data_IF_559941989063
#
_entry.id   IF_559941989063
#
_cell.length_a   1.000
_cell.length_b   1.000
_cell.length_c   1.000
_cell.angle_alpha   90.00
_cell.angle_beta   90.00
_cell.angle_gamma   90.00
#
_symmetry.space_group_name_H-M   'P 1'
#
loop_
_entity.id
_entity.type
_entity.pdbx_description
1 polymer ?
#
# COMPACT_ATOMS: atom_id res chain seq x y z
N UNK A 1 -51.61 39.70 12.75
CA UNK A 1 -50.87 38.00 12.79
C UNK A 1 -50.44 37.37 11.42
N UNK A 2 -49.24 36.72 11.36
CA UNK A 2 -49.02 36.00 10.93
C UNK A 2 -47.64 35.27 11.30
N UNK A 3 -47.06 34.54 12.22
CA UNK A 3 -45.82 34.32 12.91
C UNK A 3 -44.44 34.30 11.94
N UNK A 4 -43.78 34.27 12.10
CA UNK A 4 -42.24 34.19 11.86
C UNK A 4 -42.05 32.87 12.47
N UNK A 5 -41.75 31.61 11.15
CA UNK A 5 -41.56 30.61 11.49
C UNK A 5 -39.58 30.58 11.58
N UNK A 6 -39.02 30.34 12.51
CA UNK A 6 -37.91 29.95 12.72
C UNK A 6 -37.29 28.66 11.65
N UNK A 7 -35.77 29.05 10.38
CA UNK A 7 -35.50 27.91 10.31
C UNK A 7 -35.10 26.55 11.60
N UNK A 8 -34.93 25.58 11.50
CA UNK A 8 -34.35 24.54 12.11
C UNK A 8 -33.41 23.93 11.13
N UNK A 9 -32.07 24.20 10.67
CA UNK A 9 -31.18 23.66 10.08
C UNK A 9 -30.65 22.76 10.79
N UNK A 10 -30.62 21.40 10.62
CA UNK A 10 -30.06 20.00 11.22
C UNK A 10 -28.68 19.83 10.95
N UNK A 11 -27.64 20.36 11.33
CA UNK A 11 -26.44 20.23 11.03
C UNK A 11 -26.09 18.90 11.82
N UNK A 12 -26.46 17.80 11.27
CA UNK A 12 -25.28 16.36 11.15
C UNK A 12 -23.79 16.81 11.55
N UNK A 13 -23.57 17.48 12.54
CA UNK A 13 -21.58 17.17 12.69
C UNK A 13 -21.49 15.89 12.64
N UNK A 14 -21.63 14.80 11.79
CA UNK A 14 -20.83 13.70 11.57
C UNK A 14 -19.14 13.62 12.14
N UNK A 15 -19.22 13.22 13.79
CA UNK A 15 -18.07 13.00 14.23
C UNK A 15 -17.22 12.09 13.60
N UNK A 16 -16.78 11.72 12.59
CA UNK A 16 -16.11 10.64 12.24
C UNK A 16 -14.88 9.87 12.95
N UNK A 17 -14.78 8.88 13.48
CA UNK A 17 -13.59 8.69 14.14
C UNK A 17 -12.68 8.68 13.29
N UNK A 18 -11.39 9.64 13.71
CA UNK A 18 -10.34 9.50 12.69
C UNK A 18 -9.59 8.02 13.38
N UNK A 19 -8.90 7.34 11.89
CA UNK A 19 -8.67 6.12 12.06
C UNK A 19 -7.31 6.50 12.56
N UNK A 20 -6.55 5.83 13.37
CA UNK A 20 -5.22 5.68 13.92
C UNK A 20 -4.26 5.41 12.31
N UNK A 21 -3.05 6.61 12.37
CA UNK A 21 -2.24 6.80 11.39
C UNK A 21 -1.57 5.22 11.96
N UNK A 22 -1.62 4.50 10.29
CA UNK A 22 -0.20 3.49 10.57
C UNK A 22 0.71 3.85 11.29
N UNK A 23 1.19 3.16 12.34
CA UNK A 23 2.33 3.22 13.46
C UNK A 23 3.78 2.67 12.62
N UNK A 24 3.29 2.41 11.34
CA UNK A 24 4.29 1.65 10.51
C UNK A 24 4.92 2.01 9.23
N UNK A 25 5.55 2.38 8.59
CA UNK A 25 5.93 2.82 7.52
C UNK A 25 6.65 2.07 6.61
N UNK A 26 6.77 1.67 5.18
CA UNK A 26 7.51 0.67 4.21
C UNK A 26 8.23 1.57 3.79
N UNK A 27 9.51 1.80 4.05
CA UNK A 27 10.44 2.39 3.34
C UNK A 27 11.43 1.89 1.86
N UNK A 28 10.91 1.86 0.98
CA UNK A 28 11.45 0.94 0.03
C UNK A 28 13.03 1.14 -0.22
N UNK A 29 13.99 0.43 -0.44
CA UNK A 29 15.54 0.30 -0.46
C UNK A 29 16.28 -0.61 -1.58
N UNK A 30 17.46 -0.26 -1.33
CA UNK A 30 18.07 -1.11 -2.70
C UNK A 30 18.07 -2.70 -2.24
N UNK A 31 17.53 -3.21 -1.30
CA UNK A 31 17.93 -4.38 -0.80
C UNK A 31 15.93 -5.07 -0.26
N UNK A 32 15.13 -4.21 -0.66
CA UNK A 32 13.48 -4.44 -0.23
C UNK A 32 13.02 -3.25 0.08
N UNK A 33 12.01 -3.44 1.45
CA UNK A 33 11.43 -2.51 2.10
C UNK A 33 12.27 -2.14 3.28
N UNK A 34 12.52 -1.40 3.85
CA UNK A 34 12.69 -0.82 5.75
C UNK A 34 11.56 -0.51 6.19
N UNK A 35 10.98 -1.41 7.34
CA UNK A 35 10.00 -1.12 8.63
C UNK A 35 10.60 0.08 9.70
N UNK A 36 9.79 0.79 9.08
CA UNK A 36 10.08 1.98 10.27
C UNK A 36 9.27 2.17 11.37
N UNK A 37 9.20 2.58 12.48
CA UNK A 37 10.57 2.97 13.08
C UNK A 37 11.50 1.61 13.27
N UNK A 38 11.20 0.08 13.35
CA UNK A 38 11.86 -0.95 14.07
C UNK A 38 12.76 -1.02 13.42
N UNK A 39 13.37 -0.88 12.11
CA UNK A 39 14.54 -1.26 11.51
C UNK A 39 15.06 -2.35 10.95
N UNK A 40 13.17 -3.23 11.14
CA UNK A 40 13.07 -4.64 10.58
C UNK A 40 13.38 -4.56 8.96
N UNK A 41 13.34 -5.40 8.22
CA UNK A 41 13.11 -5.13 6.88
C UNK A 41 12.76 -5.87 6.01
N UNK A 42 12.08 -6.37 5.19
CA UNK A 42 11.57 -7.26 4.02
C UNK A 42 12.27 -6.90 2.79
N UNK A 43 13.15 -7.94 3.14
CA UNK A 43 14.23 -8.16 1.69
C UNK A 43 13.70 -8.71 0.40
N UNK A 44 13.97 -8.67 -0.73
CA UNK A 44 13.60 -9.49 -1.73
C UNK A 44 13.98 -11.10 -1.26
N UNK A 45 13.32 -12.12 -1.82
CA UNK A 45 13.58 -13.08 -1.79
C UNK A 45 12.30 -13.43 -0.57
N UNK A 46 12.10 -13.38 0.03
CA UNK A 46 10.92 -13.34 0.88
C UNK A 46 9.76 -13.65 0.03
N UNK A 47 8.69 -15.11 0.78
CA UNK A 47 7.85 -15.73 0.29
C UNK A 47 6.23 -14.22 -0.21
N UNK A 48 5.63 -14.03 -1.08
CA UNK A 48 4.37 -13.46 -1.07
C UNK A 48 3.45 -13.83 0.00
N UNK A 49 3.28 -15.11 0.54
CA UNK A 49 2.34 -15.06 1.45
C UNK A 49 2.76 -14.58 3.09
N UNK A 50 4.16 -14.33 3.35
CA UNK A 50 4.20 -13.62 4.29
C UNK A 50 4.59 -11.99 3.92
N UNK A 51 5.08 -11.52 3.18
CA UNK A 51 4.32 -10.19 2.47
C UNK A 51 3.70 -9.30 2.15
N UNK A 52 2.85 -10.07 1.79
CA UNK A 52 1.31 -9.29 1.16
C UNK A 52 0.63 -9.47 2.40
N UNK A 53 0.17 -9.95 3.45
CA UNK A 53 -0.76 -9.91 4.10
C UNK A 53 -0.11 -8.98 5.12
N UNK A 54 1.18 -8.75 5.60
CA UNK A 54 1.74 -7.44 6.53
C UNK A 54 1.29 -6.62 5.52
N UNK A 55 1.83 -6.27 4.22
CA UNK A 55 1.59 -4.94 3.95
C UNK A 55 0.00 -4.67 4.05
N UNK A 56 -1.10 -5.60 3.31
CA UNK A 56 -2.26 -5.26 3.65
C UNK A 56 -2.76 -4.61 4.92
N UNK A 57 -2.37 -5.67 6.43
CA UNK A 57 -3.04 -4.95 7.99
C UNK A 57 -1.92 -3.64 7.66
N UNK A 58 -1.36 -3.45 6.77
CA UNK A 58 -0.32 -1.71 7.65
C UNK A 58 -0.65 -0.90 6.42
N UNK A 59 -1.06 -1.02 5.19
CA UNK A 59 -0.93 0.13 3.99
C UNK A 59 -2.51 -0.41 3.87
N UNK A 60 -3.70 -1.39 3.93
CA UNK A 60 -4.83 -1.06 3.46
C UNK A 60 -4.56 -2.54 2.57
N UNK A 61 -5.83 -2.71 1.53
CA UNK A 61 -6.07 -3.79 0.57
C UNK A 61 -4.92 -3.16 -0.53
N UNK A 62 -4.27 -4.12 -1.21
CA UNK A 62 -3.80 -4.13 -2.43
C UNK A 62 -4.86 -3.91 -3.65
N UNK A 63 -4.47 -3.79 -4.84
CA UNK A 63 -4.93 -3.52 -5.79
C UNK A 63 -3.91 -4.78 -7.12
N UNK A 64 -4.36 -5.40 -7.96
CA UNK A 64 -3.69 -5.81 -8.78
C UNK A 64 -3.66 -4.81 -10.45
N UNK A 65 -1.74 -4.74 -10.39
CA UNK A 65 -1.88 -4.26 -11.04
C UNK A 65 -1.35 -5.26 -12.68
N UNK A 66 -1.49 -4.72 -13.95
CA UNK A 66 -1.57 -5.58 -15.09
C UNK A 66 -0.30 -5.53 -15.50
N UNK A 67 0.56 -7.08 -15.54
CA UNK A 67 1.66 -7.27 -16.59
C UNK A 67 1.95 -6.47 -17.47
N UNK A 68 2.68 -5.77 -17.76
CA UNK A 68 3.24 -5.79 -19.77
C UNK A 68 4.88 -5.50 -19.54
N UNK A 69 4.82 -6.90 -20.58
CA UNK A 69 6.29 -6.74 -20.93
C UNK A 69 7.28 -7.29 -19.52
N UNK A 70 6.74 -7.75 -19.14
CA UNK A 70 7.56 -8.21 -17.65
C UNK A 70 8.03 -10.03 -18.01
N UNK A 71 9.30 -10.18 -18.02
CA UNK A 71 9.97 -11.48 -17.64
C UNK A 71 8.88 -12.85 -17.41
N UNK A 72 8.63 -14.12 -17.91
CA UNK A 72 7.97 -14.51 -17.85
C UNK A 72 7.98 -15.17 -16.16
N UNK A 73 8.82 -14.84 -15.36
CA UNK A 73 8.76 -15.41 -14.15
C UNK A 73 8.23 -14.25 -13.13
N UNK A 74 7.84 -13.00 -13.36
CA UNK A 74 7.43 -12.17 -12.81
C UNK A 74 5.52 -12.38 -13.52
N UNK A 75 5.14 -13.33 -12.25
CA UNK A 75 3.48 -13.09 -12.44
C UNK A 75 2.68 -12.48 -11.60
N UNK A 76 3.14 -11.54 -10.88
CA UNK A 76 2.11 -10.97 -10.23
C UNK A 76 2.69 -8.91 -9.76
N UNK A 77 2.27 -8.37 -10.01
CA UNK A 77 2.14 -7.15 -9.52
C UNK A 77 1.08 -6.86 -8.63
N UNK A 78 1.42 -5.95 -7.46
CA UNK A 78 0.48 -5.54 -6.49
C UNK A 78 0.66 -3.98 -5.78
N UNK A 79 -0.11 -3.15 -6.25
CA UNK A 79 0.16 -1.75 -5.57
C UNK A 79 -0.63 -1.34 -3.93
N UNK A 80 0.17 -0.60 -3.73
CA UNK A 80 -0.08 0.33 -2.12
C UNK A 80 -0.24 1.67 -2.27
N UNK A 81 -1.52 2.53 -2.89
CA UNK A 81 -1.16 3.95 -2.89
C UNK A 81 0.36 4.41 -4.16
N UNK A 82 1.04 4.26 -4.34
CA UNK A 82 1.82 4.57 -5.39
C UNK A 82 3.50 3.23 -5.32
N UNK A 83 3.25 2.71 -4.11
CA UNK A 83 4.13 1.47 -4.37
C UNK A 83 3.39 0.25 -4.53
N UNK A 84 4.79 -0.03 -5.91
CA UNK A 84 4.20 -1.74 -6.47
C UNK A 84 5.18 -2.19 -6.21
N UNK A 85 4.89 -3.58 -5.73
CA UNK A 85 5.82 -4.53 -5.44
C UNK A 85 5.50 -5.72 -6.83
N UNK A 86 6.90 -6.71 -7.26
CA UNK A 86 6.69 -7.28 -7.92
C UNK A 86 6.98 -8.96 -7.41
N UNK A 87 6.20 -9.42 -7.86
CA UNK A 87 6.94 -10.78 -6.99
C UNK A 87 7.08 -12.20 -8.60
N UNK A 88 7.42 -12.63 -8.29
CA UNK A 88 7.33 -14.57 -8.82
C UNK A 88 6.37 -15.09 -8.02
N UNK A 89 5.98 -16.13 -8.06
CA UNK A 89 5.74 -17.25 -7.75
C UNK A 89 5.69 -17.67 -6.22
N UNK A 90 6.88 -17.40 -5.92
CA UNK A 90 7.91 -17.58 -4.75
C UNK A 90 8.24 -17.22 -4.06
N UNK A 91 8.37 -15.73 -4.62
CA UNK A 91 9.71 -14.24 -4.18
C UNK A 91 8.68 -13.13 -4.76
N UNK A 92 9.37 -12.31 -3.39
CA UNK A 92 9.01 -10.55 -3.59
C UNK A 92 10.55 -10.35 -4.10
N UNK A 93 10.23 -10.18 -5.31
CA UNK A 93 11.64 -9.84 -6.37
C UNK A 93 12.26 -8.24 -6.59
N UNK A 94 10.94 -7.55 -6.65
CA UNK A 94 11.39 -5.85 -6.58
C UNK A 94 10.17 -5.42 -6.43
N UNK A 95 10.87 -3.48 -6.47
CA UNK A 95 9.67 -2.47 -5.96
C UNK A 95 9.62 -1.63 -7.17
N UNK A 96 8.79 -1.02 -6.96
CA UNK A 96 8.73 0.66 -7.98
C UNK A 96 7.74 1.68 -7.59
N UNK A 97 8.12 2.88 -7.01
CA UNK A 97 7.58 3.71 -6.45
C UNK A 97 7.74 5.45 -7.23
N UNK A 98 7.23 5.48 -7.61
CA UNK A 98 7.12 7.22 -8.87
C UNK A 98 8.20 6.50 -10.01
N UNK A 99 9.12 7.37 -9.73
CA UNK A 99 10.26 6.59 -10.69
C UNK A 99 11.58 5.79 -10.43
N UNK A 100 11.36 5.33 -9.11
CA UNK A 100 12.71 4.80 -8.27
C UNK A 100 12.14 3.79 -8.39
N UNK A 101 12.71 2.02 -8.00
CA UNK A 101 12.60 1.04 -8.45
C UNK A 101 13.66 0.40 -7.35
N UNK A 102 14.11 -1.05 -7.90
CA UNK A 102 14.94 -1.72 -7.08
C UNK A 102 14.58 -3.44 -7.60
N UNK A 103 15.75 -4.04 -7.45
CA UNK A 103 15.48 -5.76 -7.68
C UNK A 103 15.07 -5.83 -9.16
N UNK A 104 14.07 -7.06 -9.29
CA UNK A 104 13.70 -7.21 -11.06
C UNK A 104 11.75 -6.65 -10.98
N UNK A 105 11.98 -5.70 -11.83
CA UNK A 105 10.91 -5.01 -12.42
C UNK A 105 10.15 -4.43 -13.72
N UNK A 106 9.47 -4.43 -13.80
CA UNK A 106 9.18 -4.52 -15.36
C UNK A 106 8.21 -3.12 -15.78
N UNK A 107 7.87 -2.67 -17.17
CA UNK A 107 7.66 -1.47 -17.23
C UNK A 107 7.53 -1.22 -18.92
#
# INVERSE_FOLDING_TARGET
>A
MIARWAGVALALAACAPELPAPSVTFHPDADGLEVRPSGLRVDFGRAPSGVIPVLDRSLGAHRSVALRRCPEEIVQHLAWGDLVLSFTAHRFVGWRQGVDSAGQVCG
#
